data_IF_620550700012
#
_entry.id   IF_620550700012
#
_cell.length_a   1.000
_cell.length_b   1.000
_cell.length_c   1.000
_cell.angle_alpha   90.00
_cell.angle_beta   90.00
_cell.angle_gamma   90.00
#
_symmetry.space_group_name_H-M   'P 1'
#
loop_
_entity.id
_entity.type
_entity.pdbx_description
1 polymer ?
#
# COMPACT_ATOMS: atom_id res chain seq x y z
N UNK A 1 -70.56 -4.77 -42.51
CA UNK A 1 -69.00 -4.98 -42.73
C UNK A 1 -68.10 -3.82 -42.14
N UNK A 2 -69.19 -2.76 -41.96
CA UNK A 2 -68.42 -1.19 -41.11
C UNK A 2 -68.38 -1.79 -39.33
N UNK A 3 -68.68 -2.08 -38.81
CA UNK A 3 -68.71 -2.61 -37.54
C UNK A 3 -67.74 -3.86 -37.08
N UNK A 4 -67.11 -4.42 -38.10
CA UNK A 4 -65.72 -4.82 -38.00
C UNK A 4 -64.20 -3.97 -37.94
N UNK A 5 -64.72 -3.12 -38.37
CA UNK A 5 -63.58 -1.86 -38.51
C UNK A 5 -63.19 -1.44 -37.62
N UNK A 6 -64.57 -1.01 -37.01
CA UNK A 6 -64.43 -0.05 -35.95
C UNK A 6 -63.92 -1.46 -34.45
N UNK A 7 -63.45 -2.36 -34.17
CA UNK A 7 -62.80 -3.14 -33.58
C UNK A 7 -61.30 -2.98 -33.84
N UNK A 8 -60.71 -2.69 -35.24
CA UNK A 8 -59.42 -3.11 -35.27
C UNK A 8 -58.97 -1.28 -35.24
N UNK A 9 -59.39 -0.48 -34.85
CA UNK A 9 -58.87 0.79 -34.40
C UNK A 9 -57.93 0.90 -33.08
N UNK A 10 -58.15 0.08 -32.37
CA UNK A 10 -57.30 -0.26 -30.82
C UNK A 10 -55.78 -0.83 -31.49
N UNK A 11 -55.48 -1.18 -32.54
CA UNK A 11 -54.22 -1.51 -32.79
C UNK A 11 -53.15 -0.33 -32.91
N UNK A 12 -52.49 -0.40 -32.09
CA UNK A 12 -51.21 0.46 -32.13
C UNK A 12 -50.70 1.58 -32.81
N UNK A 13 -51.18 2.93 -31.87
CA UNK A 13 -50.22 3.86 -31.94
C UNK A 13 -48.98 3.56 -31.58
N UNK A 14 -48.65 2.51 -32.88
CA UNK A 14 -46.75 3.14 -32.69
C UNK A 14 -46.21 4.35 -32.80
N UNK A 15 -46.11 4.51 -31.27
CA UNK A 15 -44.89 5.82 -31.28
C UNK A 15 -44.28 5.41 -31.83
N UNK A 16 -44.27 7.28 -32.69
CA UNK A 16 -43.03 7.61 -33.93
C UNK A 16 -42.00 7.38 -33.56
N UNK A 17 -40.89 6.82 -33.90
CA UNK A 17 -39.75 6.58 -33.64
C UNK A 17 -39.02 7.72 -32.88
N UNK A 18 -39.52 9.02 -32.81
CA UNK A 18 -38.92 10.01 -32.21
C UNK A 18 -39.98 10.21 -30.52
N UNK A 19 -41.20 9.73 -30.71
CA UNK A 19 -41.56 9.03 -29.26
C UNK A 19 -40.71 8.36 -28.73
N UNK A 20 -40.62 7.55 -29.21
CA UNK A 20 -39.88 5.71 -28.53
C UNK A 20 -38.45 6.57 -27.97
N UNK A 21 -37.97 7.63 -28.86
CA UNK A 21 -36.48 8.06 -28.51
C UNK A 21 -36.53 9.19 -27.08
N UNK A 22 -37.54 10.23 -27.39
CA UNK A 22 -37.82 11.15 -26.15
C UNK A 22 -38.21 10.37 -24.94
N UNK A 23 -38.49 9.45 -24.92
CA UNK A 23 -39.48 8.50 -23.88
C UNK A 23 -37.47 7.50 -23.26
N UNK A 24 -37.05 7.23 -23.86
CA UNK A 24 -35.72 6.24 -23.49
C UNK A 24 -35.10 7.77 -23.12
N UNK A 25 -34.83 8.75 -23.91
CA UNK A 25 -34.00 10.13 -23.20
C UNK A 25 -34.47 10.57 -21.68
N UNK A 26 -35.96 10.31 -21.38
CA UNK A 26 -36.33 10.96 -20.13
C UNK A 26 -35.80 9.81 -19.43
N UNK A 27 -36.28 8.51 -19.37
CA UNK A 27 -35.90 7.16 -18.84
C UNK A 27 -34.54 7.10 -18.43
N UNK A 28 -33.99 7.43 -19.52
CA UNK A 28 -31.83 8.16 -18.99
C UNK A 28 -32.22 8.50 -18.16
N UNK A 29 -32.04 10.12 -18.61
CA UNK A 29 -32.03 11.05 -17.84
C UNK A 29 -32.75 11.29 -16.30
N UNK A 30 -33.92 10.80 -15.78
CA UNK A 30 -34.61 9.86 -14.63
C UNK A 30 -34.04 8.90 -13.67
N UNK A 31 -33.36 8.11 -14.62
CA UNK A 31 -32.11 7.12 -13.95
C UNK A 31 -30.78 8.03 -14.05
N UNK A 32 -30.48 8.82 -14.16
CA UNK A 32 -29.34 9.17 -13.68
C UNK A 32 -29.43 9.75 -12.17
N UNK A 33 -29.57 9.20 -11.02
CA UNK A 33 -30.02 9.85 -10.13
C UNK A 33 -28.95 11.43 -9.89
N UNK A 34 -29.73 12.00 -9.51
CA UNK A 34 -28.91 12.96 -8.92
C UNK A 34 -27.44 13.39 -7.71
N UNK A 35 -27.87 12.03 -7.23
CA UNK A 35 -26.88 11.74 -6.27
C UNK A 35 -25.34 11.05 -6.99
N UNK A 36 -25.96 10.88 -8.13
CA UNK A 36 -24.30 10.47 -8.97
C UNK A 36 -23.61 11.58 -9.23
N UNK A 37 -24.18 12.70 -9.58
CA UNK A 37 -23.16 14.05 -9.59
C UNK A 37 -22.81 14.60 -8.77
N UNK A 38 -23.40 14.35 -7.50
CA UNK A 38 -23.02 15.03 -6.26
C UNK A 38 -21.93 13.77 -5.22
N UNK A 39 -21.48 12.48 -6.07
CA UNK A 39 -21.03 11.86 -5.41
C UNK A 39 -19.24 11.59 -4.83
N UNK A 40 -18.74 13.07 -5.80
CA UNK A 40 -17.49 13.13 -5.65
C UNK A 40 -17.36 14.21 -4.93
N UNK A 41 -17.49 13.62 -3.40
CA UNK A 41 -17.32 14.59 -2.21
C UNK A 41 -15.84 14.48 -1.81
N UNK A 42 -15.12 15.67 -1.69
CA UNK A 42 -13.47 16.09 -1.33
C UNK A 42 -13.61 15.07 0.07
N UNK A 43 -14.36 14.79 0.80
CA UNK A 43 -14.41 14.27 2.13
C UNK A 43 -14.70 12.49 2.10
N UNK A 44 -14.70 12.01 1.08
CA UNK A 44 -14.77 10.32 0.92
C UNK A 44 -13.42 9.95 0.49
N UNK A 45 -13.04 8.84 2.02
CA UNK A 45 -12.15 8.30 1.93
C UNK A 45 -11.74 7.40 1.97
N UNK A 46 -12.90 6.20 2.31
CA UNK A 46 -12.62 4.94 2.12
C UNK A 46 -13.44 4.03 0.89
N UNK A 47 -12.59 3.30 0.66
CA UNK A 47 -13.17 2.93 -1.06
C UNK A 47 -13.60 1.29 -1.36
N UNK A 48 -14.14 1.30 -1.53
CA UNK A 48 -14.85 -0.11 -2.21
C UNK A 48 -13.65 -0.75 -3.24
N UNK A 49 -12.71 -1.69 -3.20
CA UNK A 49 -11.50 -2.28 -4.00
C UNK A 49 -12.27 -2.71 -5.45
N UNK A 50 -12.19 -2.15 -6.41
CA UNK A 50 -12.56 -2.55 -7.50
C UNK A 50 -12.46 -4.14 -7.66
N UNK A 51 -13.56 -4.52 -8.59
CA UNK A 51 -13.49 -6.28 -9.12
C UNK A 51 -12.06 -6.78 -9.84
N UNK A 52 -11.25 -5.47 -11.22
CA UNK A 52 -10.07 -6.13 -11.50
C UNK A 52 -9.24 -6.23 -10.67
N UNK A 53 -8.80 -5.58 -9.68
CA UNK A 53 -7.69 -5.45 -8.73
C UNK A 53 -8.37 -6.73 -7.42
N UNK A 54 -8.89 -6.60 -7.14
CA UNK A 54 -9.89 -7.52 -6.10
C UNK A 54 -9.65 -9.08 -7.02
N UNK A 55 -9.91 -9.59 -7.96
CA UNK A 55 -9.66 -10.65 -8.74
C UNK A 55 -8.27 -10.99 -8.87
N UNK A 56 -7.48 -10.27 -8.74
CA UNK A 56 -6.04 -10.85 -8.82
C UNK A 56 -5.25 -11.03 -7.59
N UNK A 57 -5.99 -11.35 -6.25
CA UNK A 57 -5.71 -11.50 -5.09
C UNK A 57 -7.01 -11.01 -3.98
N UNK A 58 -7.78 -12.18 -3.94
CA UNK A 58 -9.00 -11.08 -2.90
C UNK A 58 -8.43 -11.16 -1.73
N UNK A 59 -7.74 -12.54 -1.27
CA UNK A 59 -7.18 -12.59 0.41
C UNK A 59 -6.52 -11.34 0.78
N UNK A 60 -5.59 -10.61 0.08
CA UNK A 60 -5.00 -9.36 -0.02
C UNK A 60 -6.38 -7.96 0.56
N UNK A 61 -7.33 -8.46 0.56
CA UNK A 61 -8.27 -7.56 0.55
C UNK A 61 -9.52 -7.55 1.29
N UNK A 62 -9.11 -9.10 2.05
CA UNK A 62 -10.35 -9.73 3.11
C UNK A 62 -9.65 -9.38 4.31
N UNK A 63 -10.58 -8.98 5.33
CA UNK A 63 -9.94 -9.15 7.22
C UNK A 63 -10.33 -10.82 6.98
N UNK A 64 -9.19 -11.37 8.23
CA UNK A 64 -8.65 -13.21 8.49
C UNK A 64 -9.47 -12.96 9.83
N UNK A 65 -9.36 -12.00 10.56
CA UNK A 65 -9.64 -11.82 12.38
C UNK A 65 -10.82 -10.93 12.26
N UNK A 66 -11.09 -10.04 12.23
CA UNK A 66 -11.55 -9.03 12.53
C UNK A 66 -12.31 -8.25 11.80
N UNK A 67 -13.59 -7.64 11.70
CA UNK A 67 -14.53 -7.05 10.67
C UNK A 67 -14.14 -5.89 11.52
N UNK A 68 -13.89 -4.52 11.06
CA UNK A 68 -14.14 -3.14 11.35
C UNK A 68 -15.09 -2.28 10.24
N UNK A 69 -16.03 -1.49 10.79
CA UNK A 69 -16.85 -1.14 9.87
C UNK A 69 -17.99 -1.75 8.88
N UNK A 70 -19.08 -1.12 8.26
CA UNK A 70 -19.89 -1.75 7.60
C UNK A 70 -19.47 -2.61 6.78
N UNK A 71 -18.54 -2.73 5.88
CA UNK A 71 -18.34 -3.52 4.28
C UNK A 71 -18.31 -5.13 4.80
N UNK A 72 -17.31 -5.62 5.79
CA UNK A 72 -17.27 -6.43 6.42
C UNK A 72 -18.37 -7.15 7.38
N UNK A 73 -18.78 -6.44 7.97
CA UNK A 73 -19.57 -6.32 9.29
C UNK A 73 -20.26 -7.65 9.58
N UNK A 74 -20.87 -8.05 8.33
CA UNK A 74 -21.91 -9.39 8.88
C UNK A 74 -21.03 -10.38 7.85
N UNK A 75 -19.35 -10.77 7.60
CA UNK A 75 -18.90 -12.12 7.81
C UNK A 75 -18.71 -12.89 8.75
N UNK A 76 -19.64 -14.04 8.68
CA UNK A 76 -19.79 -15.07 9.50
C UNK A 76 -18.38 -15.50 9.49
N UNK A 77 -17.44 -15.61 9.44
CA UNK A 77 -15.97 -16.15 9.70
C UNK A 77 -15.63 -15.74 10.59
N UNK A 78 -15.95 -13.93 11.05
CA UNK A 78 -15.42 -12.98 11.53
C UNK A 78 -16.37 -13.03 13.21
N UNK A 79 -17.24 -13.45 12.97
CA UNK A 79 -18.23 -13.40 14.30
C UNK A 79 -17.46 -14.09 15.87
N UNK A 80 -16.49 -14.74 15.79
CA UNK A 80 -15.52 -14.76 17.09
C UNK A 80 -15.25 -13.83 17.70
N UNK A 81 -14.70 -12.68 16.55
CA UNK A 81 -14.43 -11.61 17.63
C UNK A 81 -15.38 -10.58 17.61
N UNK A 82 -16.38 -10.66 17.55
CA UNK A 82 -17.19 -9.87 17.87
C UNK A 82 -18.09 -9.92 19.60
N UNK A 83 -17.55 -11.23 19.99
CA UNK A 83 -17.47 -11.73 20.92
C UNK A 83 -16.57 -10.94 22.10
N UNK A 84 -15.31 -10.70 20.98
CA UNK A 84 -13.76 -10.41 22.08
C UNK A 84 -14.13 -8.67 22.15
N UNK A 85 -14.72 -7.97 21.59
CA UNK A 85 -14.85 -6.50 20.74
C UNK A 85 -16.05 -5.98 22.05
N UNK A 86 -17.08 -7.15 22.50
CA UNK A 86 -17.98 -6.69 23.66
C UNK A 86 -17.11 -7.30 25.09
N UNK A 87 -16.26 -7.55 25.03
CA UNK A 87 -15.37 -8.21 26.07
C UNK A 87 -14.64 -6.41 26.01
N UNK A 88 -13.97 -5.91 24.90
CA UNK A 88 -13.19 -5.22 25.42
C UNK A 88 -14.02 -3.90 25.71
N UNK A 89 -15.12 -3.97 25.40
CA UNK A 89 -15.95 -2.58 25.38
C UNK A 89 -16.40 -2.50 27.10
N UNK A 90 -17.07 -3.79 27.57
CA UNK A 90 -17.40 -4.12 28.82
C UNK A 90 -16.18 -3.64 29.38
N UNK A 91 -14.75 -3.85 29.57
CA UNK A 91 -13.27 -4.13 30.31
C UNK A 91 -13.11 -2.64 30.28
N UNK A 92 -13.40 -1.80 28.78
CA UNK A 92 -12.90 -0.36 29.06
C UNK A 92 -14.02 0.61 29.95
N UNK A 93 -14.90 0.10 29.86
CA UNK A 93 -15.96 0.53 30.87
C UNK A 93 -15.58 0.55 32.47
N UNK A 94 -15.31 -1.10 32.53
CA UNK A 94 -14.46 -0.98 33.98
C UNK A 94 -13.55 -0.51 34.14
N UNK A 95 -12.66 -0.73 33.31
CA UNK A 95 -11.03 -0.41 33.63
C UNK A 95 -10.64 1.32 33.46
N UNK A 96 -11.52 1.90 32.74
CA UNK A 96 -11.12 3.70 31.82
C UNK A 96 -12.07 4.12 32.94
N UNK A 97 -13.38 4.58 32.74
CA UNK A 97 -14.32 4.82 33.45
C UNK A 97 -14.85 5.02 34.77
N UNK A 98 -14.63 6.38 35.54
CA UNK A 98 -15.37 5.80 36.73
C UNK A 98 -16.91 5.21 36.89
N UNK A 99 -17.54 4.48 37.24
CA UNK A 99 -18.79 3.72 37.10
C UNK A 99 -20.15 4.61 36.98
N UNK A 100 -19.54 5.42 37.94
CA UNK A 100 -20.75 6.65 38.33
C UNK A 100 -21.01 7.54 37.15
N UNK A 101 -19.65 7.49 35.86
CA UNK A 101 -19.90 8.41 34.77
C UNK A 101 -19.96 7.32 33.55
N UNK A 102 -19.99 5.79 33.51
CA UNK A 102 -20.07 5.16 33.01
C UNK A 102 -21.59 5.35 31.95
N UNK A 103 -22.75 5.48 32.59
CA UNK A 103 -23.59 5.80 32.01
C UNK A 103 -24.21 6.95 30.86
N UNK A 104 -23.56 8.19 31.62
CA UNK A 104 -23.19 9.14 31.00
C UNK A 104 -22.57 9.61 29.81
N UNK A 105 -21.29 8.96 29.68
CA UNK A 105 -20.46 8.65 28.64
C UNK A 105 -21.19 7.87 27.78
N UNK A 106 -21.11 6.40 28.22
CA UNK A 106 -22.21 5.71 27.03
C UNK A 106 -23.36 6.36 26.01
N UNK A 107 -24.33 7.18 27.14
CA UNK A 107 -25.04 8.06 25.90
C UNK A 107 -24.58 9.12 25.73
N UNK A 108 -23.80 9.86 26.05
CA UNK A 108 -22.84 10.68 25.31
C UNK A 108 -22.37 10.31 23.91
N UNK A 109 -21.20 8.97 24.08
CA UNK A 109 -21.23 8.40 22.55
C UNK A 109 -21.68 7.95 21.27
N UNK A 110 -23.07 7.24 22.12
CA UNK A 110 -23.97 7.05 21.40
C UNK A 110 -24.64 7.57 20.78
N UNK A 111 -24.93 9.25 21.56
CA UNK A 111 -25.23 10.38 20.81
C UNK A 111 -24.34 11.11 19.12
N UNK A 112 -22.98 11.01 20.12
CA UNK A 112 -22.37 11.86 18.79
C UNK A 112 -22.50 10.54 18.06
N UNK A 113 -22.29 9.85 17.95
CA UNK A 113 -22.46 9.01 16.52
C UNK A 113 -23.73 9.17 16.00
N UNK A 114 -24.62 8.94 16.51
CA UNK A 114 -25.82 8.81 16.03
C UNK A 114 -26.23 10.76 14.91
N UNK A 115 -25.49 11.81 15.77
CA UNK A 115 -25.75 12.84 14.98
C UNK A 115 -24.63 12.84 13.68
N UNK A 116 -23.79 12.29 13.34
CA UNK A 116 -22.45 12.50 12.69
C UNK A 116 -22.52 10.42 12.23
N UNK A 117 -23.86 10.02 11.83
CA UNK A 117 -24.20 9.21 10.86
C UNK A 117 -24.44 9.24 9.85
N UNK A 118 -24.50 10.03 9.25
CA UNK A 118 -24.51 10.72 7.86
C UNK A 118 -23.11 11.05 7.33
N UNK A 119 -22.57 11.93 8.20
CA UNK A 119 -21.02 12.57 8.10
C UNK A 119 -19.97 10.87 7.99
N UNK A 120 -20.60 9.62 8.42
CA UNK A 120 -19.77 8.91 8.81
C UNK A 120 -19.56 8.11 7.81
N UNK A 121 -20.98 7.60 7.21
CA UNK A 121 -21.66 7.35 5.92
C UNK A 121 -20.94 7.92 4.47
N UNK A 122 -21.10 8.76 4.82
CA UNK A 122 -20.36 9.51 3.35
C UNK A 122 -18.86 9.72 3.23
N UNK A 123 -18.28 9.35 4.53
CA UNK A 123 -16.83 8.91 4.05
C UNK A 123 -16.43 7.29 3.50
N UNK A 124 -17.55 6.87 2.85
CA UNK A 124 -17.15 5.51 2.06
C UNK A 124 -17.83 6.12 0.79
N UNK A 125 -17.62 5.28 -0.09
CA UNK A 125 -17.22 5.64 -1.73
C UNK A 125 -17.96 4.33 -1.77
N UNK A 126 -18.98 3.99 -1.25
CA UNK A 126 -19.62 2.57 -2.30
C UNK A 126 -21.32 3.07 -2.50
N UNK A 127 -21.80 2.09 -2.97
CA UNK A 127 -23.38 2.05 -3.38
C UNK A 127 -24.20 2.11 -1.88
N UNK A 128 -24.51 3.42 -1.34
CA UNK A 128 -25.32 3.84 0.10
C UNK A 128 -26.15 2.66 -0.28
N UNK A 129 -27.01 2.42 -1.04
CA UNK A 129 -28.06 1.91 -0.98
C UNK A 129 -27.75 0.37 -0.25
N UNK A 130 -26.66 0.02 -0.63
CA UNK A 130 -26.63 -1.34 -0.28
C UNK A 130 -25.96 -1.17 1.46
N UNK A 131 -25.62 -0.71 1.73
CA UNK A 131 -25.12 -0.44 3.03
C UNK A 131 -26.66 -0.01 4.29
N UNK A 132 -27.15 0.70 3.65
CA UNK A 132 -28.44 1.20 4.53
C UNK A 132 -29.77 0.49 4.36
N UNK A 133 -29.76 -0.57 3.05
CA UNK A 133 -30.65 -2.13 3.22
C UNK A 133 -29.91 -2.64 3.41
N UNK A 134 -28.67 -2.97 4.51
CA UNK A 134 -28.47 -4.25 5.55
C UNK A 134 -28.62 -3.64 7.06
N UNK A 135 -28.07 -2.19 7.32
CA UNK A 135 -28.01 -1.94 8.82
C UNK A 135 -29.28 -1.09 9.09
N UNK A 136 -29.88 -1.29 9.82
CA UNK A 136 -30.64 -0.16 10.96
C UNK A 136 -29.87 0.65 11.28
N UNK A 137 -30.36 2.01 11.43
CA UNK A 137 -29.59 2.92 12.28
C UNK A 137 -29.04 2.53 13.29
N UNK A 138 -30.02 2.26 14.30
CA UNK A 138 -29.53 1.53 15.76
C UNK A 138 -28.33 0.46 15.16
N UNK A 139 -28.63 -0.19 14.16
CA UNK A 139 -27.41 -1.20 13.98
C UNK A 139 -26.07 -0.87 13.65
N UNK A 140 -26.18 0.15 12.76
CA UNK A 140 -25.03 0.92 13.04
C UNK A 140 -24.32 1.59 13.73
N UNK A 141 -25.01 2.76 14.44
CA UNK A 141 -24.59 3.14 15.70
C UNK A 141 -23.34 2.28 16.59
N UNK A 142 -24.35 1.19 16.70
CA UNK A 142 -23.71 -0.03 17.65
C UNK A 142 -22.77 -0.20 17.10
N UNK A 143 -22.83 -1.01 15.98
CA UNK A 143 -21.34 -1.39 15.56
C UNK A 143 -20.50 -0.60 15.74
N UNK A 144 -20.44 1.15 14.86
CA UNK A 144 -19.52 2.00 15.31
C UNK A 144 -18.73 2.08 16.91
N UNK A 145 -19.60 2.60 17.58
CA UNK A 145 -19.68 2.41 18.98
C UNK A 145 -18.52 0.77 19.52
N UNK A 146 -18.99 0.01 19.01
CA UNK A 146 -18.09 -1.55 19.19
C UNK A 146 -16.95 -1.15 18.59
N UNK A 147 -17.10 -1.01 17.32
CA UNK A 147 -15.54 -0.98 16.77
C UNK A 147 -14.34 0.04 17.47
N UNK A 148 -14.94 1.47 17.49
CA UNK A 148 -14.19 2.45 18.19
C UNK A 148 -13.78 2.04 19.32
N UNK A 149 -14.74 1.33 20.56
CA UNK A 149 -13.86 0.99 21.77
C UNK A 149 -13.26 -0.21 21.96
N UNK A 150 -13.80 -0.81 20.81
CA UNK A 150 -12.54 -2.02 20.74
C UNK A 150 -11.15 -1.59 20.56
N UNK A 151 -11.19 -0.35 19.80
CA UNK A 151 -9.76 0.06 18.95
C UNK A 151 -8.60 0.90 19.65
N UNK A 152 -9.59 1.47 20.99
CA UNK A 152 -9.03 2.11 22.18
C UNK A 152 -8.70 1.24 22.90
N UNK A 153 -8.92 0.42 22.99
CA UNK A 153 -8.70 -0.27 24.70
C UNK A 153 -7.65 -1.66 24.10
N UNK A 154 -7.84 -1.79 22.91
CA UNK A 154 -6.80 -2.75 22.01
C UNK A 154 -5.44 -1.72 21.98
N UNK A 155 -5.32 -0.38 21.70
CA UNK A 155 -4.29 0.31 21.62
C UNK A 155 -3.51 0.70 22.93
N UNK A 156 -4.54 0.97 23.92
CA UNK A 156 -4.02 1.28 25.07
C UNK A 156 -3.68 -0.32 25.73
N UNK A 157 -4.18 -1.09 25.83
CA UNK A 157 -3.33 -2.36 26.25
C UNK A 157 -2.30 -2.35 25.38
N UNK A 158 -2.05 -2.47 24.20
CA UNK A 158 -0.86 -2.76 23.50
C UNK A 158 0.18 -1.76 24.09
N UNK A 159 0.24 -0.23 24.42
CA UNK A 159 0.80 0.94 24.94
C UNK A 159 1.15 0.05 26.48
N UNK A 160 0.40 -0.03 27.15
CA UNK A 160 0.70 -0.46 28.70
C UNK A 160 1.74 -2.30 28.51
N UNK A 161 1.40 -3.36 27.26
CA UNK A 161 1.77 -4.27 27.47
C UNK A 161 3.56 -3.77 27.34
N UNK A 162 4.07 -2.97 26.26
CA UNK A 162 5.05 -2.02 26.01
C UNK A 162 5.86 -1.91 26.44
N UNK A 163 5.37 -1.40 27.99
CA UNK A 163 5.97 -1.01 29.35
C UNK A 163 6.39 -1.78 29.93
N UNK A 164 5.21 -2.92 30.58
CA UNK A 164 5.07 -3.69 31.54
C UNK A 164 4.72 -5.14 30.74
N UNK A 165 5.82 -5.66 30.32
CA UNK A 165 5.13 -7.01 29.20
C UNK A 165 4.24 -8.17 30.05
N UNK A 166 4.58 -7.93 31.75
CA UNK A 166 4.21 -9.04 32.25
C UNK A 166 2.03 -8.55 32.31
N UNK A 167 1.72 -7.29 31.96
CA UNK A 167 0.40 -6.95 31.97
C UNK A 167 -0.08 -7.88 31.01
N UNK A 168 -1.41 -8.26 30.69
CA UNK A 168 -2.64 -8.70 29.98
C UNK A 168 -1.21 -10.21 29.64
N UNK A 169 -0.69 -10.92 29.78
CA UNK A 169 -0.20 -12.00 28.93
C UNK A 169 -1.12 -12.98 28.74
N UNK A 170 -2.09 -12.69 29.86
CA UNK A 170 -3.48 -13.91 29.59
C UNK A 170 -4.34 -13.17 28.59
N UNK A 171 -4.66 -12.03 28.33
CA UNK A 171 -5.42 -11.82 27.29
C UNK A 171 -5.38 -12.23 26.14
N UNK A 172 -6.68 -12.05 25.59
CA UNK A 172 -7.00 -13.28 24.71
C UNK A 172 -6.10 -12.56 23.26
N UNK A 173 -5.98 -11.17 23.01
CA UNK A 173 -5.46 -10.54 21.67
C UNK A 173 -4.08 -10.35 22.07
N UNK A 174 -3.58 -9.70 23.35
CA UNK A 174 -2.28 -9.20 23.80
C UNK A 174 -1.20 -10.21 24.17
N UNK A 175 -1.62 -11.13 24.73
CA UNK A 175 -1.45 -12.31 25.07
C UNK A 175 -0.63 -13.27 24.16
N UNK A 176 -1.12 -13.21 22.95
CA UNK A 176 -1.10 -13.56 21.39
C UNK A 176 -0.18 -12.88 20.17
N UNK A 177 1.13 -13.30 20.16
CA UNK A 177 1.69 -12.65 19.15
C UNK A 177 0.91 -12.46 17.93
N UNK A 178 0.82 -13.96 17.26
CA UNK A 178 0.35 -14.11 15.85
C UNK A 178 -0.91 -13.20 15.76
N UNK A 179 -1.96 -13.29 16.65
CA UNK A 179 -3.12 -12.51 16.83
C UNK A 179 -3.07 -10.96 16.33
N UNK A 180 -2.26 -10.27 17.60
CA UNK A 180 -1.65 -8.97 17.48
C UNK A 180 -1.34 -8.51 15.90
N UNK A 181 -0.54 -9.23 15.68
CA UNK A 181 0.24 -9.10 14.19
C UNK A 181 -1.48 -9.21 12.95
N UNK A 182 -2.17 -10.36 13.11
CA UNK A 182 -3.03 -10.64 12.51
C UNK A 182 -4.52 -9.35 12.27
N UNK A 183 -4.64 -8.97 13.67
CA UNK A 183 -5.19 -7.98 13.83
C UNK A 183 -4.64 -6.90 13.19
N UNK A 184 -3.86 -6.49 13.13
CA UNK A 184 -2.78 -5.13 12.90
C UNK A 184 -3.04 -5.26 10.89
N UNK A 185 -2.71 -6.50 10.82
CA UNK A 185 -3.00 -6.63 9.29
C UNK A 185 -3.93 -6.15 9.07
N UNK A 186 -5.24 -6.73 9.48
CA UNK A 186 -6.73 -6.07 9.12
C UNK A 186 -7.03 -5.33 9.05
N UNK A 187 -6.66 -4.14 10.32
CA UNK A 187 -6.27 -2.65 10.64
C UNK A 187 -6.39 -1.74 9.20
N UNK A 188 -4.94 -2.78 8.39
CA UNK A 188 -4.39 -1.72 7.52
C UNK A 188 -5.57 -1.99 5.89
N UNK A 189 -6.56 -3.12 5.80
CA UNK A 189 -7.25 -3.10 5.31
C UNK A 189 -7.88 -1.44 4.86
N UNK A 190 -7.83 -1.36 3.40
CA UNK A 190 -8.74 0.00 3.04
C UNK A 190 -10.21 -0.31 3.58
N UNK A 191 -10.84 -1.53 3.21
CA UNK A 191 -12.26 -1.84 2.88
C UNK A 191 -12.58 -2.09 4.44
N UNK A 192 -11.97 -2.30 5.70
CA UNK A 192 -11.80 -2.48 6.66
C UNK A 192 -11.77 -0.88 8.03
N UNK A 193 -11.71 -0.04 7.99
CA UNK A 193 -11.76 1.60 8.37
C UNK A 193 -12.77 2.00 8.69
N UNK A 194 -12.66 2.94 9.82
CA UNK A 194 -13.72 3.90 10.09
C UNK A 194 -13.05 5.30 10.03
N UNK A 195 -12.93 6.28 9.89
CA UNK A 195 -12.67 7.58 9.61
C UNK A 195 -12.39 8.22 11.20
N UNK A 196 -10.74 8.48 10.91
CA UNK A 196 -10.09 8.84 11.97
C UNK A 196 -10.49 9.98 12.75
N UNK A 197 -11.33 10.96 11.84
CA UNK A 197 -11.70 12.13 12.67
C UNK A 197 -12.71 11.61 13.42
N UNK A 198 -13.68 10.84 13.15
CA UNK A 198 -14.77 10.51 13.70
C UNK A 198 -13.96 8.97 15.09
N UNK A 199 -12.85 8.60 15.04
CA UNK A 199 -12.48 8.04 16.12
C UNK A 199 -12.03 8.93 16.86
N UNK A 200 -10.97 9.68 16.89
CA UNK A 200 -10.08 10.52 17.53
C UNK A 200 -11.27 11.69 18.41
N UNK A 201 -12.41 12.52 17.94
CA UNK A 201 -13.68 12.44 18.46
C UNK A 201 -14.12 11.88 19.64
N UNK A 202 -14.64 10.95 19.04
CA UNK A 202 -15.21 10.08 20.64
C UNK A 202 -14.46 9.44 21.21
N UNK A 203 -12.57 9.05 20.75
CA UNK A 203 -11.51 9.07 22.15
C UNK A 203 -11.41 10.27 22.56
N UNK A 204 -11.75 11.51 22.26
CA UNK A 204 -11.42 12.34 23.42
C UNK A 204 -12.89 12.54 23.95
N UNK A 205 -13.88 12.18 23.82
CA UNK A 205 -15.08 12.26 24.59
C UNK A 205 -14.75 11.27 25.96
N UNK A 206 -14.46 9.92 25.25
CA UNK A 206 -14.01 8.88 26.22
C UNK A 206 -12.88 8.68 27.08
N UNK A 207 -11.66 9.58 26.69
CA UNK A 207 -10.63 10.12 27.40
C UNK A 207 -10.36 11.24 28.20
N UNK A 208 -11.42 12.01 28.65
CA UNK A 208 -11.27 13.48 28.68
C UNK A 208 -10.26 14.13 29.76
N UNK A 209 -9.22 13.03 30.36
CA UNK A 209 -8.39 13.61 31.88
C UNK A 209 -7.42 14.03 30.25
N UNK A 210 -6.82 15.18 30.96
CA UNK A 210 -5.51 15.99 30.84
C UNK A 210 -4.05 15.15 30.40
N UNK A 211 -3.45 14.12 31.32
CA UNK A 211 -3.35 13.24 31.05
C UNK A 211 -3.15 12.18 30.40
N UNK A 212 -3.81 11.73 29.34
CA UNK A 212 -4.26 10.58 28.27
C UNK A 212 -3.16 11.07 27.38
N UNK A 213 -2.69 9.97 26.60
CA UNK A 213 -1.96 9.75 25.74
C UNK A 213 -2.95 9.81 24.63
N UNK A 214 -3.15 10.81 23.49
CA UNK A 214 -3.54 10.78 22.39
C UNK A 214 -3.90 9.70 21.44
N UNK A 215 -4.99 9.69 20.85
CA UNK A 215 -5.29 8.58 19.70
C UNK A 215 -4.23 7.96 19.07
N UNK A 216 -3.42 9.86 18.17
CA UNK A 216 -3.26 9.88 17.19
C UNK A 216 -1.40 8.79 17.36
N UNK A 217 -0.67 9.30 18.61
CA UNK A 217 0.16 8.91 19.69
C UNK A 217 0.37 7.18 19.70
N UNK A 218 -1.13 6.48 20.36
CA UNK A 218 -1.59 5.47 20.19
C UNK A 218 -1.41 4.54 18.59
N UNK A 219 -1.80 5.40 17.97
CA UNK A 219 -1.59 4.84 16.56
C UNK A 219 -0.39 4.73 16.40
N UNK A 220 0.07 5.78 15.93
CA UNK A 220 2.38 5.81 15.69
C UNK A 220 2.62 4.76 16.29
N UNK A 221 2.21 4.69 17.60
CA UNK A 221 2.82 3.39 18.63
C UNK A 221 2.63 1.82 18.28
N UNK A 222 1.21 1.59 17.81
CA UNK A 222 0.83 0.63 17.48
C UNK A 222 0.92 0.06 15.60
N UNK A 223 1.49 1.10 15.08
CA UNK A 223 1.72 0.96 13.50
C UNK A 223 3.49 1.50 13.97
N UNK A 224 3.91 1.35 14.67
CA UNK A 224 5.76 1.65 14.60
C UNK A 224 6.74 0.70 13.95
N UNK A 225 6.20 -0.32 13.76
CA UNK A 225 6.66 -1.60 12.83
C UNK A 225 6.47 -0.79 11.02
N UNK A 226 5.88 0.08 10.69
CA UNK A 226 6.38 0.93 9.36
C UNK A 226 6.71 2.17 9.17
N UNK A 227 6.83 2.65 10.97
CA UNK A 227 7.19 4.02 10.60
C UNK A 227 9.18 3.91 10.56
N UNK A 228 9.54 4.38 9.87
CA UNK A 228 10.84 5.09 9.95
C UNK A 228 11.24 6.50 10.07
N UNK A 229 10.66 7.00 9.44
CA UNK A 229 10.92 8.46 9.69
C UNK A 229 9.45 9.49 9.62
N UNK A 230 8.93 10.18 10.29
CA UNK A 230 7.57 10.51 10.24
C UNK A 230 7.53 11.51 11.18
N UNK A 231 7.07 13.01 10.29
CA UNK A 231 6.36 14.19 11.33
C UNK A 231 5.31 14.39 11.21
N UNK A 232 3.90 14.10 11.75
CA UNK A 232 2.78 14.69 11.49
C UNK A 232 2.83 15.80 10.79
N UNK A 233 2.49 16.01 9.63
CA UNK A 233 1.85 17.45 9.23
C UNK A 233 0.73 17.65 8.67
N UNK A 234 0.46 16.14 8.34
CA UNK A 234 -0.67 15.94 7.44
C UNK A 234 -2.01 15.56 8.27
N UNK A 235 -3.53 15.12 7.79
CA UNK A 235 -4.10 15.05 8.32
C UNK A 235 -4.59 13.58 8.10
N UNK A 236 -4.56 12.87 8.89
CA UNK A 236 -4.43 11.16 8.72
C UNK A 236 -6.29 11.12 8.43
N UNK A 237 -6.77 10.28 7.20
CA UNK A 237 -7.89 10.18 6.80
C UNK A 237 -8.74 8.56 7.66
N UNK A 238 -7.46 7.58 7.85
CA UNK A 238 -7.67 6.40 8.19
C UNK A 238 -6.26 5.58 8.50
N UNK A 239 -6.18 4.63 9.27
CA UNK A 239 -5.49 3.59 9.69
C UNK A 239 -4.28 3.71 8.30
N UNK A 240 -5.29 3.06 7.05
CA UNK A 240 -4.30 2.92 5.79
C UNK A 240 -3.76 3.84 5.45
N UNK A 241 -4.04 5.23 5.41
CA UNK A 241 -3.57 6.73 4.69
C UNK A 241 -2.21 6.85 6.08
N UNK A 242 -2.27 6.45 7.35
CA UNK A 242 -1.57 6.67 8.31
C UNK A 242 -0.23 5.79 7.78
N UNK A 243 -0.52 4.65 7.59
CA UNK A 243 0.72 3.58 6.99
C UNK A 243 1.30 4.43 5.84
N UNK A 244 0.46 4.63 5.33
CA UNK A 244 0.52 4.99 3.73
C UNK A 244 1.82 6.38 4.13
N UNK A 245 1.73 7.35 4.81
CA UNK A 245 2.29 8.71 5.34
C UNK A 245 3.83 7.93 5.71
N UNK A 246 3.86 7.01 6.55
CA UNK A 246 5.08 6.36 7.29
C UNK A 246 6.27 5.76 5.76
N UNK A 247 5.40 5.12 4.97
CA UNK A 247 6.26 4.79 4.21
C UNK A 247 6.70 5.34 3.37
N UNK A 248 5.66 6.44 2.48
CA UNK A 248 5.96 7.53 1.64
C UNK A 248 6.30 9.22 2.36
N UNK A 249 7.15 9.01 3.67
CA UNK A 249 7.62 9.91 4.10
C UNK A 249 8.91 10.43 2.90
N UNK A 250 8.50 11.77 2.76
CA UNK A 250 10.06 12.29 1.73
C UNK A 250 10.89 13.33 3.37
N UNK A 251 12.36 12.93 2.97
CA UNK A 251 12.87 13.64 3.28
C UNK A 251 12.76 15.20 3.02
N UNK A 252 12.76 16.03 3.28
CA UNK A 252 12.42 17.53 2.86
C UNK A 252 13.36 18.23 1.51
N UNK A 253 14.70 17.71 1.74
CA UNK A 253 15.86 18.07 0.11
C UNK A 253 15.29 17.00 -0.59
N UNK A 254 14.46 15.43 -0.35
CA UNK A 254 14.69 15.13 -1.83
C UNK A 254 13.66 15.97 -3.07
N UNK A 255 13.93 16.57 -4.14
CA UNK A 255 13.54 16.89 -5.28
C UNK A 255 12.97 15.92 -5.78
N UNK A 256 11.73 15.54 -5.84
CA UNK A 256 11.65 14.52 -7.08
C UNK A 256 10.92 15.08 -7.73
N UNK A 257 11.80 15.06 -8.98
CA UNK A 257 11.34 15.57 -10.41
C UNK A 257 10.14 15.13 -11.24
N UNK A 258 9.54 16.02 -11.32
CA UNK A 258 8.47 15.17 -12.17
C UNK A 258 8.81 14.46 -13.54
N UNK A 259 9.07 12.98 -14.04
CA UNK A 259 9.18 12.60 -14.86
C UNK A 259 8.33 12.08 -15.57
N UNK A 260 8.46 11.92 -16.66
CA UNK A 260 7.38 10.69 -17.45
C UNK A 260 7.11 9.31 -16.49
N UNK A 261 6.37 8.24 -17.77
CA UNK A 261 6.36 6.78 -16.59
C UNK A 261 7.82 6.49 -17.27
N UNK A 262 8.09 5.47 -16.25
CA UNK A 262 9.25 4.65 -16.27
C UNK A 262 8.93 3.60 -17.56
N UNK A 263 9.65 4.26 -18.57
CA UNK A 263 9.62 3.12 -20.16
C UNK A 263 10.38 2.08 -20.01
N UNK A 264 11.53 2.02 -19.67
CA UNK A 264 12.26 1.05 -19.44
C UNK A 264 13.07 0.78 -18.59
N UNK A 265 13.72 0.09 -17.39
CA UNK A 265 14.89 0.09 -16.86
C UNK A 265 15.64 -1.47 -16.90
N UNK A 266 16.94 -1.26 -17.13
CA UNK A 266 17.36 -2.55 -17.21
C UNK A 266 17.81 -3.22 -15.60
N UNK A 267 17.00 -4.61 -15.39
CA UNK A 267 17.28 -5.34 -14.17
C UNK A 267 18.56 -5.71 -13.27
N UNK A 268 18.73 -5.96 -12.49
CA UNK A 268 19.19 -5.29 -10.89
C UNK A 268 20.77 -6.17 -11.88
N UNK A 269 20.88 -7.30 -12.03
CA UNK A 269 21.75 -7.85 -12.84
C UNK A 269 22.61 -7.54 -13.72
N UNK A 270 22.00 -7.22 -14.49
CA UNK A 270 22.05 -6.05 -15.49
C UNK A 270 22.87 -5.22 -15.59
N UNK A 271 22.29 -4.27 -14.95
CA UNK A 271 23.02 -3.06 -13.62
C UNK A 271 24.30 -3.39 -12.86
N UNK A 272 24.56 -4.55 -12.18
CA UNK A 272 25.41 -4.73 -11.70
C UNK A 272 26.74 -5.54 -12.59
N UNK A 273 25.95 -5.73 -13.74
CA UNK A 273 26.96 -6.51 -14.73
C UNK A 273 27.75 -4.95 -15.63
N UNK A 274 27.19 -4.34 -15.61
CA UNK A 274 27.63 -2.85 -15.79
C UNK A 274 28.46 -2.26 -14.89
N UNK A 275 28.19 -2.35 -14.11
CA UNK A 275 29.32 -2.36 -12.64
C UNK A 275 28.76 -1.01 -11.63
N UNK A 276 27.17 -1.48 -11.94
CA UNK A 276 26.50 -0.35 -11.03
C UNK A 276 26.36 -1.24 -9.49
N UNK A 277 26.52 -0.87 -8.54
CA UNK A 277 26.35 -1.14 -7.16
C UNK A 277 25.68 -0.94 -6.20
N UNK A 278 24.68 -1.54 -5.74
CA UNK A 278 23.07 -1.91 -4.88
C UNK A 278 23.85 -1.90 -3.76
N UNK A 279 23.66 -0.42 -2.55
CA UNK A 279 23.47 -0.33 -1.03
C UNK A 279 22.50 -0.53 -0.33
N UNK A 280 22.57 -1.06 0.89
CA UNK A 280 21.97 -0.81 1.26
C UNK A 280 21.95 0.54 2.41
N UNK A 281 20.43 1.73 2.21
CA UNK A 281 20.40 2.94 2.95
C UNK A 281 19.30 2.37 4.31
N UNK A 282 19.56 2.15 5.59
CA UNK A 282 18.95 1.76 6.47
C UNK A 282 18.46 3.25 6.91
N UNK A 283 17.34 3.29 7.90
CA UNK A 283 16.74 4.49 8.79
C UNK A 283 16.37 5.47 7.95
N UNK A 284 16.32 5.23 6.34
CA UNK A 284 15.30 6.08 5.88
C UNK A 284 13.65 5.52 5.04
N UNK A 285 13.17 6.77 4.42
CA UNK A 285 11.99 5.60 3.91
C UNK A 285 12.14 4.99 2.73
N UNK A 286 11.23 4.64 2.39
CA UNK A 286 11.45 3.91 1.28
C UNK A 286 11.54 4.70 -0.29
N UNK A 287 11.14 6.04 -0.14
CA UNK A 287 10.99 6.75 -1.34
C UNK A 287 12.38 7.35 -1.30
N UNK A 288 13.48 6.98 -0.46
CA UNK A 288 14.65 7.85 -0.30
C UNK A 288 15.87 7.27 -1.29
N UNK A 289 15.54 6.72 -2.42
CA UNK A 289 16.71 6.03 -3.40
C UNK A 289 17.42 7.29 -4.05
N UNK A 290 18.52 6.95 -3.66
CA UNK A 290 19.87 7.76 -4.35
C UNK A 290 20.78 7.18 -5.23
N UNK A 291 21.45 7.97 -6.41
CA UNK A 291 22.30 7.34 -7.40
C UNK A 291 23.15 8.70 -6.91
N UNK A 292 24.26 8.18 -7.08
CA UNK A 292 25.83 9.23 -7.06
C UNK A 292 25.47 10.41 -7.61
N UNK A 293 25.07 10.75 -8.53
CA UNK A 293 24.79 12.25 -8.97
C UNK A 293 23.83 13.49 -7.75
N UNK A 294 23.20 12.31 -7.00
CA UNK A 294 22.42 12.88 -5.91
C UNK A 294 22.84 13.06 -4.38
N UNK A 295 24.14 11.98 -4.64
CA UNK A 295 25.24 12.47 -2.97
C UNK A 295 25.71 13.91 -2.72
N UNK A 296 25.56 13.96 -1.83
CA UNK A 296 26.52 15.23 -1.10
C UNK A 296 28.02 15.77 -2.13
N UNK A 297 28.52 16.51 -1.84
CA UNK A 297 30.09 16.69 -2.30
C UNK A 297 30.74 16.13 -1.02
N UNK A 298 31.17 16.09 -0.38
CA UNK A 298 31.41 15.09 0.49
C UNK A 298 31.53 13.38 0.39
N UNK A 299 29.95 12.96 0.09
CA UNK A 299 29.83 11.78 -0.19
C UNK A 299 30.44 11.01 -1.39
N UNK A 300 30.14 12.02 -2.49
CA UNK A 300 30.95 11.98 -4.13
C UNK A 300 32.59 11.74 -3.68
N UNK A 301 32.96 12.67 -2.74
CA UNK A 301 34.80 12.43 -2.49
C UNK A 301 35.31 11.29 -2.37
N UNK A 302 34.39 10.28 -1.71
CA UNK A 302 34.42 8.75 -0.55
C UNK A 302 33.94 7.78 -1.59
N UNK A 303 32.38 8.08 -2.40
CA UNK A 303 31.61 7.17 -3.39
C UNK A 303 32.07 7.25 -5.16
N UNK A 304 32.46 5.95 -5.21
CA UNK A 304 32.82 6.04 -6.80
C UNK A 304 31.36 6.28 -7.81
N UNK A 305 31.61 6.54 -8.92
CA UNK A 305 30.38 6.48 -10.18
C UNK A 305 29.92 5.42 -10.01
N UNK A 306 28.62 5.15 -10.39
CA UNK A 306 28.06 3.90 -10.32
C UNK A 306 27.28 2.94 -9.04
N UNK A 307 26.79 3.74 -7.98
CA UNK A 307 26.48 3.41 -6.88
C UNK A 307 24.82 4.02 -6.97
N UNK A 308 23.79 2.57 -6.14
CA UNK A 308 22.55 2.90 -6.18
C UNK A 308 22.26 2.42 -5.00
N UNK A 309 21.86 3.63 -4.00
CA UNK A 309 21.54 3.46 -2.74
C UNK A 309 20.02 3.05 -2.36
N UNK A 310 19.51 2.18 -1.90
CA UNK A 310 18.32 2.37 -1.54
C UNK A 310 18.14 1.87 -0.18
N UNK A 311 16.70 2.08 0.55
CA UNK A 311 16.37 1.43 1.89
C UNK A 311 15.92 0.18 1.79
N UNK A 312 16.22 -0.44 2.74
CA UNK A 312 15.73 -2.58 3.16
C UNK A 312 14.40 -2.31 2.45
N UNK A 313 13.86 -2.90 2.09
CA UNK A 313 12.09 -3.48 2.13
C UNK A 313 12.43 -4.72 2.50
N UNK A 314 11.64 -4.90 3.74
CA UNK A 314 11.47 -6.17 4.29
C UNK A 314 10.09 -7.06 3.74
N UNK A 315 10.50 -8.09 2.93
CA UNK A 315 9.46 -8.79 2.69
C UNK A 315 9.09 -10.00 3.75
N UNK A 316 7.49 -10.06 4.09
CA UNK A 316 7.07 -11.15 4.78
C UNK A 316 5.51 -11.39 3.94
N UNK A 317 5.09 -12.69 4.61
CA UNK A 317 3.55 -12.88 4.32
C UNK A 317 2.38 -11.89 4.26
N UNK A 318 2.71 -10.81 4.98
CA UNK A 318 1.73 -9.55 5.01
C UNK A 318 2.11 -8.46 3.52
N UNK A 319 3.23 -8.43 3.25
CA UNK A 319 3.67 -7.78 2.22
C UNK A 319 3.02 -7.41 1.51
N UNK A 320 1.89 -8.49 0.81
CA UNK A 320 1.72 -8.38 -0.40
C UNK A 320 0.36 -7.65 -0.13
N UNK A 321 -0.37 -8.27 1.20
CA UNK A 321 -1.39 -7.16 1.18
C UNK A 321 -1.53 -6.15 1.94
N UNK A 322 -0.07 -5.62 2.42
CA UNK A 322 0.16 -4.24 2.70
C UNK A 322 0.24 -3.36 1.37
N UNK A 323 1.09 -4.01 0.40
CA UNK A 323 1.36 -2.61 -0.72
C UNK A 323 -0.04 -3.06 -1.81
N UNK A 324 -1.21 -3.96 -1.48
CA UNK A 324 -1.66 -3.67 -2.41
C UNK A 324 -2.90 -2.90 -2.14
N UNK A 325 -3.01 -2.45 -0.51
CA UNK A 325 -4.09 -1.96 0.03
C UNK A 325 -3.53 -0.37 -0.25
N UNK A 326 -2.55 -0.24 0.05
CA UNK A 326 -1.86 1.45 -0.35
C UNK A 326 -1.96 1.85 -1.55
N UNK A 327 -1.81 0.73 -2.70
CA UNK A 327 -1.32 1.11 -4.52
C UNK A 327 -2.86 1.32 -4.52
N UNK A 328 -3.52 0.58 -4.05
CA UNK A 328 -5.37 0.97 -4.23
C UNK A 328 -5.48 2.07 -3.89
N UNK A 329 -5.38 2.44 -2.48
CA UNK A 329 -6.06 3.46 -2.21
C UNK A 329 -4.55 4.99 -2.66
N UNK A 330 -3.56 4.47 -2.68
CA UNK A 330 -3.36 6.06 -3.99
C UNK A 330 -3.49 6.38 -5.12
N UNK A 331 -4.48 5.14 -5.86
CA UNK A 331 -4.51 5.28 -7.34
C UNK A 331 -6.29 6.03 -7.01
N UNK A 332 -6.80 5.50 -6.17
CA UNK A 332 -8.21 5.67 -5.98
C UNK A 332 -8.24 7.41 -5.30
N UNK A 333 -7.27 7.72 -4.80
CA UNK A 333 -7.61 8.65 -3.56
C UNK A 333 -6.45 10.11 -3.86
N UNK A 334 -5.16 10.09 -4.25
CA UNK A 334 -4.19 10.30 -4.76
C UNK A 334 -3.60 10.75 -6.25
N UNK A 335 -4.28 11.12 -6.83
CA UNK A 335 -4.38 10.88 -8.16
C UNK A 335 -2.88 12.18 -8.49
N UNK A 336 -1.64 11.44 -9.16
CA UNK A 336 -0.52 12.64 -8.95
C UNK A 336 0.50 12.43 -7.72
N UNK A 337 0.03 11.90 -6.68
CA UNK A 337 1.03 11.64 -5.56
C UNK A 337 1.15 10.09 -5.51
N UNK A 338 0.98 9.06 -6.07
CA UNK A 338 0.92 8.32 -5.92
C UNK A 338 2.46 7.46 -6.00
N UNK A 339 2.92 7.64 -4.44
CA UNK A 339 4.63 7.19 -3.98
C UNK A 339 5.14 5.95 -4.27
N UNK A 340 3.83 5.10 -3.53
CA UNK A 340 4.08 3.60 -3.24
C UNK A 340 3.91 3.20 -4.75
N UNK A 341 3.14 3.07 -5.07
CA UNK A 341 3.25 2.46 -6.87
C UNK A 341 3.86 3.28 -7.58
N UNK A 342 4.73 4.27 -7.13
CA UNK A 342 5.92 5.02 -8.31
C UNK A 342 6.95 3.71 -7.67
N UNK A 343 7.52 3.48 -6.20
CA UNK A 343 8.60 2.73 -5.80
C UNK A 343 8.08 1.32 -5.91
N UNK A 344 6.64 0.95 -5.98
CA UNK A 344 6.69 -1.08 -6.60
C UNK A 344 6.99 -0.87 -7.65
N UNK A 345 6.42 -0.08 -9.22
CA UNK A 345 6.88 0.11 -10.25
C UNK A 345 8.27 -0.04 -10.67
N UNK A 346 9.19 0.43 -9.94
CA UNK A 346 10.91 0.88 -10.12
C UNK A 346 11.36 -0.54 -9.24
N UNK A 347 10.68 -1.16 -8.23
CA UNK A 347 10.89 -2.54 -7.96
C UNK A 347 10.73 -3.70 -9.03
N UNK A 348 9.59 -3.11 -9.56
CA UNK A 348 9.39 -4.57 -10.56
C UNK A 348 10.53 -4.31 -11.80
N UNK A 349 10.76 -3.26 -12.21
CA UNK A 349 11.67 -2.77 -13.11
C UNK A 349 13.05 -3.39 -13.08
N UNK A 350 13.35 -3.45 -11.86
CA UNK A 350 14.76 -3.82 -11.28
C UNK A 350 14.45 -5.89 -10.87
N UNK A 351 13.36 -6.13 -10.68
CA UNK A 351 13.57 -7.31 -10.48
C UNK A 351 12.43 -8.35 -11.89
N UNK A 352 13.04 -8.84 -12.95
CA UNK A 352 12.58 -9.57 -13.75
C UNK A 352 12.62 -11.14 -13.33
N UNK A 353 13.91 -12.15 -12.48
CA UNK A 353 13.97 -13.22 -12.26
C UNK A 353 14.31 -13.32 -10.60
N UNK A 354 14.36 -14.45 -10.37
CA UNK A 354 15.40 -14.77 -8.60
C UNK A 354 16.68 -14.37 -8.48
N UNK A 355 17.20 -14.45 -9.69
CA UNK A 355 19.03 -13.30 -9.85
C UNK A 355 18.94 -12.27 -9.00
N UNK A 356 17.72 -11.60 -10.05
CA UNK A 356 17.88 -10.02 -9.32
C UNK A 356 17.22 -9.98 -7.77
N UNK A 357 16.54 -10.92 -7.41
CA UNK A 357 16.02 -10.60 -5.85
C UNK A 357 17.17 -11.26 -5.58
N UNK A 358 18.03 -12.30 -5.58
CA UNK A 358 19.27 -13.24 -5.17
C UNK A 358 20.14 -11.82 -4.72
N UNK A 359 20.50 -11.15 -5.95
CA UNK A 359 21.47 -9.55 -5.40
C UNK A 359 21.56 -8.92 -4.86
N UNK A 360 19.64 -8.40 -4.73
CA UNK A 360 18.92 -7.22 -4.19
C UNK A 360 19.39 -7.69 -2.34
N UNK A 361 19.06 -8.86 -2.11
CA UNK A 361 19.09 -9.90 -0.93
C UNK A 361 21.03 -9.51 -0.27
N UNK A 362 21.51 -10.20 -1.44
CA UNK A 362 23.13 -10.22 -1.14
C UNK A 362 23.32 -8.70 -0.62
N UNK A 363 22.70 -7.66 -0.98
CA UNK A 363 23.73 -6.27 -1.28
C UNK A 363 22.27 -5.56 0.25
N UNK A 364 21.37 -6.37 0.96
CA UNK A 364 20.84 -6.02 1.71
C UNK A 364 19.99 -4.87 1.87
N UNK A 365 19.28 -4.96 0.15
CA UNK A 365 18.28 -3.97 -0.28
C UNK A 365 16.62 -4.40 -0.68
N UNK A 366 16.80 -5.55 -0.24
CA UNK A 366 15.39 -6.68 0.15
C UNK A 366 16.01 -7.73 1.49
N UNK A 367 15.23 -7.68 2.01
CA UNK A 367 15.29 -8.87 3.34
C UNK A 367 14.39 -9.45 3.22
N UNK A 368 14.34 -10.56 2.80
CA UNK A 368 12.90 -11.86 2.64
C UNK A 368 12.86 -13.02 3.44
N UNK A 369 11.68 -12.75 4.43
CA UNK A 369 11.39 -13.68 5.35
C UNK A 369 10.76 -14.74 4.80
N UNK A 370 10.39 -14.43 3.57
CA UNK A 370 9.49 -15.63 2.67
C UNK A 370 10.48 -17.41 2.46
N UNK A 371 11.76 -17.19 1.98
CA UNK A 371 12.69 -18.18 2.24
C UNK A 371 12.97 -18.88 0.81
N UNK A 372 12.26 -18.03 -0.50
CA UNK A 372 12.10 -17.88 -1.43
C UNK A 372 12.56 -17.10 -2.56
N UNK A 373 13.58 -16.59 -3.35
CA UNK A 373 13.73 -15.78 -4.25
C UNK A 373 12.94 -15.97 -5.51
N UNK A 374 12.25 -16.76 -6.09
CA UNK A 374 11.17 -17.07 -6.80
C UNK A 374 9.94 -16.21 -6.28
N UNK A 375 9.41 -16.72 -4.90
CA UNK A 375 8.36 -16.03 -4.89
C UNK A 375 8.28 -14.60 -4.54
N UNK A 376 9.72 -14.32 -4.36
CA UNK A 376 9.70 -12.66 -3.79
C UNK A 376 9.70 -11.90 -5.51
N UNK A 377 10.19 -12.88 -6.36
CA UNK A 377 10.42 -12.18 -7.89
C UNK A 377 8.87 -12.01 -8.18
N UNK A 378 8.15 -13.23 -8.08
CA UNK A 378 6.52 -13.41 -8.65
C UNK A 378 5.56 -12.73 -7.96
N UNK A 379 6.00 -12.04 -6.28
CA UNK A 379 5.14 -11.36 -5.57
C UNK A 379 5.69 -10.13 -6.50
N UNK A 380 6.63 -9.44 -6.64
CA UNK A 380 6.89 -7.99 -7.09
C UNK A 380 5.98 -7.74 -8.47
N UNK A 381 6.44 -8.48 -9.19
CA UNK A 381 5.93 -8.68 -10.41
C UNK A 381 4.34 -8.88 -10.72
N UNK A 382 3.79 -9.34 -9.95
CA UNK A 382 2.11 -9.49 -9.87
C UNK A 382 1.58 -8.03 -8.99
N UNK A 383 2.42 -7.45 -8.79
CA UNK A 383 1.78 -6.16 -7.41
C UNK A 383 1.35 -5.27 -8.35
N UNK A 384 2.39 -4.87 -9.87
CA UNK A 384 2.09 -4.03 -10.90
C UNK A 384 1.30 -4.37 -11.75
N UNK A 385 0.13 -5.44 -11.41
CA UNK A 385 -0.86 -5.85 -12.24
C UNK A 385 -2.15 -5.04 -12.44
N UNK A 386 -2.78 -4.65 -13.04
CA UNK A 386 -3.94 -3.46 -13.23
C UNK A 386 -3.54 -2.11 -13.04
N UNK A 387 -1.98 -1.56 -12.79
CA UNK A 387 -1.85 -0.42 -12.50
C UNK A 387 -1.24 0.45 -13.54
N UNK A 388 -1.77 1.74 -13.48
CA UNK A 388 -1.24 2.48 -15.20
C UNK A 388 -0.47 3.83 -13.72
N UNK A 389 0.57 3.65 -14.56
CA UNK A 389 1.81 4.45 -14.34
C UNK A 389 1.52 5.93 -15.20
N UNK A 390 1.37 6.56 -14.72
CA UNK A 390 0.84 8.25 -15.61
C UNK A 390 2.63 8.85 -16.04
N UNK A 391 2.82 8.95 -14.28
CA UNK A 391 4.23 9.58 -14.04
C UNK A 391 4.82 9.36 -13.03
N UNK A 392 6.36 9.29 -13.16
CA UNK A 392 7.52 8.78 -12.32
C UNK A 392 8.03 9.88 -11.71
N UNK A 393 8.22 10.15 -10.52
CA UNK A 393 9.41 10.81 -10.14
C UNK A 393 10.89 9.55 -9.90
N UNK A 394 10.37 8.40 -10.45
CA UNK A 394 11.99 7.86 -10.98
C UNK A 394 12.55 7.49 -12.31
N UNK A 395 11.67 8.23 -12.64
CA UNK A 395 12.10 8.14 -14.21
C UNK A 395 13.45 9.18 -14.46
N UNK A 396 13.35 10.05 -14.39
CA UNK A 396 15.09 11.00 -14.06
C UNK A 396 16.37 9.95 -13.61
N UNK A 397 15.74 8.54 -12.75
CA UNK A 397 16.91 8.07 -12.01
C UNK A 397 17.11 6.61 -13.44
N UNK A 398 15.96 6.12 -13.67
CA UNK A 398 15.70 5.23 -14.78
C UNK A 398 16.40 5.50 -15.86
N UNK A 399 16.82 6.31 -16.50
CA UNK A 399 17.41 7.19 -17.53
C UNK A 399 19.11 7.23 -17.10
N UNK A 400 19.00 7.51 -16.14
CA UNK A 400 20.64 8.16 -15.61
C UNK A 400 20.99 6.53 -15.60
N UNK A 401 20.52 5.47 -14.77
CA UNK A 401 20.64 4.79 -14.80
C UNK A 401 21.06 3.43 -16.03
N UNK A 402 19.86 3.70 -17.22
CA UNK A 402 20.20 3.39 -18.39
C UNK A 402 21.38 3.77 -19.49
N UNK A 403 21.58 5.30 -19.02
CA UNK A 403 22.62 5.71 -20.12
C UNK A 403 24.52 5.42 -19.39
N UNK A 404 23.84 5.18 -17.93
CA UNK A 404 25.25 4.70 -17.49
C UNK A 404 25.15 2.66 -18.00
N UNK A 405 24.77 2.22 -17.84
CA UNK A 405 24.11 0.66 -18.59
C UNK A 405 24.83 1.02 -19.88
N UNK A 406 24.13 1.62 -20.85
CA UNK A 406 24.28 2.02 -22.37
C UNK A 406 25.63 2.30 -22.84
N UNK A 407 26.42 2.97 -21.82
CA UNK A 407 27.79 3.37 -22.58
C UNK A 407 28.58 2.71 -22.89
N UNK A 408 29.07 3.32 -24.28
CA UNK A 408 30.21 1.78 -24.57
C UNK A 408 31.39 1.20 -24.02
N UNK A 409 31.62 1.99 -22.80
CA UNK A 409 32.50 1.41 -22.07
C UNK A 409 32.09 0.26 -21.35
N UNK A 410 30.91 0.79 -21.03
CA UNK A 410 30.10 -0.54 -19.85
C UNK A 410 29.38 -1.64 -21.27
N UNK A 411 28.98 -1.33 -22.13
CA UNK A 411 28.58 -2.60 -22.88
C UNK A 411 29.57 -3.46 -23.62
N UNK A 412 31.17 -3.14 -23.71
CA UNK A 412 32.20 -4.04 -23.68
C UNK A 412 32.59 -4.63 -22.71
N UNK A 413 32.17 -3.68 -21.37
CA UNK A 413 32.69 -4.61 -19.81
C UNK A 413 31.90 -5.61 -19.74
N UNK A 414 30.54 -5.37 -19.77
CA UNK A 414 28.92 -6.44 -19.98
C UNK A 414 29.56 -7.62 -20.58
N UNK A 415 30.28 -7.31 -22.01
CA UNK A 415 30.20 -8.43 -22.81
C UNK A 415 31.26 -9.31 -22.59
N UNK A 416 32.52 -8.72 -22.28
CA UNK A 416 33.82 -9.63 -21.56
C UNK A 416 33.34 -10.04 -20.52
N UNK A 417 32.67 -9.52 -19.65
CA UNK A 417 32.45 -10.43 -18.57
C UNK A 417 31.33 -11.65 -18.25
N UNK A 418 30.24 -11.52 -19.19
CA UNK A 418 29.49 -12.53 -19.88
C UNK A 418 29.82 -13.70 -20.42
N UNK A 419 30.59 -13.05 -21.61
CA UNK A 419 31.49 -14.12 -22.28
C UNK A 419 32.55 -15.00 -22.47
N UNK A 420 33.86 -14.09 -21.30
CA UNK A 420 34.72 -14.54 -21.34
C UNK A 420 35.26 -14.41 -20.22
N UNK A 421 34.24 -14.44 -19.31
CA UNK A 421 34.66 -14.52 -17.61
C UNK A 421 33.03 -15.27 -17.06
N UNK A 422 32.63 -15.39 -17.57
CA UNK A 422 30.90 -16.41 -17.19
C UNK A 422 31.52 -17.58 -15.82
N UNK A 423 32.77 -18.10 -15.71
CA UNK A 423 32.93 -18.97 -14.83
C UNK A 423 34.52 -19.02 -15.05
N UNK A 424 35.19 -19.66 -13.38
CA UNK A 424 36.87 -19.27 -13.53
C UNK A 424 37.10 -20.23 -14.22
N UNK A 425 37.35 -21.40 -14.54
CA UNK A 425 37.52 -22.12 -15.96
C UNK A 425 37.60 -21.54 -16.84
N UNK A 426 36.48 -20.88 -17.70
CA UNK A 426 36.45 -19.83 -18.65
C UNK A 426 37.58 -18.51 -18.66
N UNK A 427 37.27 -17.96 -17.44
CA UNK A 427 37.51 -16.94 -17.82
C UNK A 427 39.55 -17.32 -16.96
N UNK A 428 40.10 -18.32 -16.23
CA UNK A 428 41.37 -19.08 -16.77
C UNK A 428 41.83 -19.33 -17.89
N UNK A 429 40.86 -19.97 -18.40
CA UNK A 429 41.39 -20.43 -19.77
C UNK A 429 41.72 -19.00 -20.92
N UNK A 430 40.63 -18.09 -20.71
CA UNK A 430 40.59 -16.49 -21.79
C UNK A 430 42.07 -15.97 -21.31
N UNK A 431 43.03 -16.30 -19.82
CA UNK A 431 43.86 -15.20 -19.27
C UNK A 431 44.65 -16.13 -19.91
N UNK A 432 45.02 -17.41 -19.79
CA UNK A 432 46.02 -18.05 -20.43
C UNK A 432 46.53 -17.66 -22.09
N UNK A 433 45.27 -18.07 -22.48
CA UNK A 433 45.17 -18.31 -23.91
C UNK A 433 45.47 -16.96 -24.30
N UNK A 434 45.61 -15.84 -23.54
CA UNK A 434 45.58 -14.38 -24.10
C UNK A 434 47.42 -14.12 -23.92
N UNK A 435 47.89 -14.31 -22.87
CA UNK A 435 48.76 -14.39 -22.87
C UNK A 435 50.29 -15.58 -23.50
N UNK A 436 49.21 -16.46 -23.98
CA UNK A 436 50.17 -17.56 -24.82
C UNK A 436 50.22 -16.72 -26.53
N UNK A 437 49.20 -16.00 -26.56
CA UNK A 437 49.54 -15.32 -27.81
C UNK A 437 50.09 -14.20 -28.14
N UNK A 438 49.87 -13.04 -26.97
CA UNK A 438 50.78 -12.46 -26.65
C UNK A 438 52.30 -12.26 -26.83
N UNK A 439 52.88 -14.17 -25.76
CA UNK A 439 54.03 -14.07 -26.67
C UNK A 439 54.45 -14.39 -27.53
N UNK A 440 53.43 -15.38 -28.23
CA UNK A 440 53.68 -15.73 -29.83
C UNK A 440 53.97 -14.43 -31.19
N UNK A 441 52.88 -13.88 -30.57
CA UNK A 441 53.03 -12.07 -31.16
C UNK A 441 54.63 -11.44 -30.92
N UNK A 442 55.29 -11.58 -29.93
CA UNK A 442 56.02 -10.72 -29.61
C UNK A 442 57.36 -11.75 -29.82
N UNK A 443 57.37 -13.08 -30.11
CA UNK A 443 58.18 -14.10 -30.32
C UNK A 443 57.90 -13.84 -31.94
N UNK A 444 57.07 -13.49 -32.84
CA UNK A 444 57.06 -13.17 -33.90
C UNK A 444 57.66 -11.99 -34.73
N UNK A 445 57.50 -10.64 -34.07
CA UNK A 445 57.82 -9.48 -34.11
C UNK A 445 59.42 -9.82 -33.66
N UNK A 446 60.04 -10.45 -32.58
CA UNK A 446 61.21 -10.26 -32.58
C UNK A 446 61.91 -11.26 -33.98
N UNK A 447 61.85 -12.03 -34.31
CA UNK A 447 61.96 -13.00 -35.68
C UNK A 447 62.17 -11.99 -36.63
N UNK A 448 61.21 -11.06 -36.99
CA UNK A 448 61.56 -10.32 -38.12
C UNK A 448 62.22 -9.12 -38.18
N UNK A 449 62.89 -8.89 -36.89
CA UNK A 449 63.80 -7.23 -36.42
C UNK A 449 64.92 -7.98 -36.15
N UNK A 450 64.76 -9.00 -36.26
CA UNK A 450 66.45 -9.51 -36.03
C UNK A 450 66.85 -10.08 -37.95
#
# INVERSE_FOLDING_TARGET
MIRKLQQMGDIVQLASPLNRIENLCKEILIRIPDELESSFRSEQCIYIVPAALRDLNEAAFTPRVISIAPIHHNNEKLKAMEVQKLRYLKEFFELRVEKEKSGILLTALLSTISEKEVDICCRYVADTSKFNSKLSGDQFVKMVLLDAVFIFELFLRNEEYRRDNSKYQDDFIIGKPWLRAAIRRDLILLENQLPFSTLNELYKLAMSRTDCISLMDLSFRYFEKYRKKYEPSKIILHFTDLVRCFLSFKHPDLKLEKGGPIKTLYSATMLQQAGIKFKALPDESLLDIRAWERLSKAERIVEKKGELHMPPLEIDNNTECLLRNLMVFEQLHYPGEEHICRYVKLLDSLVDVDKDVDLLIENKVIISKLGDSDAVAKLINTLCQEMVEISSSFDPLSKLLNDYYESSWNKNRTYLLSVYFKNVWIGTGTVVGSLILAIAVTRFILYFVR
#
